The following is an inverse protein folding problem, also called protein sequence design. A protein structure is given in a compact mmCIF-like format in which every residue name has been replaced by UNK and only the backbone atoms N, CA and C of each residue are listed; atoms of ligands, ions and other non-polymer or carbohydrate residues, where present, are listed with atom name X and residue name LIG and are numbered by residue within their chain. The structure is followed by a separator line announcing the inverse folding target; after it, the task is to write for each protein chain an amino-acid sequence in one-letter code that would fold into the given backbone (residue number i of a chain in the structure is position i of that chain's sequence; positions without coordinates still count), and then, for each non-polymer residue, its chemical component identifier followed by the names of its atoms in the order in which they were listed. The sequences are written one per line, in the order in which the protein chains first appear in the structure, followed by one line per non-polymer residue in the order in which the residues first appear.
data_IF_736743382416
#
_entry.id   IF_736743382416
#
_cell.length_a   1.000
_cell.length_b   1.000
_cell.length_c   1.000
_cell.angle_alpha   90.00
_cell.angle_beta   90.00
_cell.angle_gamma   90.00
#
_symmetry.space_group_name_H-M   'P 1'
#
loop_
_entity.id
_entity.type
_entity.pdbx_description
1 polymer ?
#
# COMPACT_ATOMS: atom_id res chain seq x y z
N UNK A 1 13.23 8.19 -3.23
CA UNK A 1 12.73 8.51 -1.81
C UNK A 1 12.49 7.98 -1.06
N UNK A 2 11.78 6.83 -0.84
CA UNK A 2 11.06 5.74 -0.01
C UNK A 2 11.98 5.19 0.51
N UNK A 3 13.26 4.62 -0.32
CA UNK A 3 14.26 3.85 0.28
C UNK A 3 15.17 4.28 1.50
N UNK A 4 15.46 5.58 1.11
CA UNK A 4 15.96 6.39 1.97
C UNK A 4 16.09 6.90 3.20
N UNK A 5 14.35 6.96 3.26
CA UNK A 5 13.31 7.43 4.38
C UNK A 5 13.47 5.88 4.98
N UNK A 6 13.24 4.75 4.71
CA UNK A 6 13.49 3.53 5.15
C UNK A 6 14.74 3.36 5.75
N UNK A 7 15.26 3.54 5.06
CA UNK A 7 16.97 3.80 6.10
C UNK A 7 17.24 4.67 6.74
N UNK A 8 16.89 5.58 6.77
CA UNK A 8 16.82 6.66 8.05
C UNK A 8 15.97 6.06 9.40
N UNK A 9 14.91 5.62 9.23
CA UNK A 9 14.28 5.12 10.43
C UNK A 9 14.23 3.95 10.97
N UNK A 10 15.36 3.20 9.86
CA UNK A 10 15.88 2.09 10.32
C UNK A 10 17.07 2.52 11.45
N UNK A 11 18.12 3.32 10.99
CA UNK A 11 19.41 3.74 11.99
C UNK A 11 18.64 4.38 13.15
N UNK A 12 17.75 5.42 12.95
CA UNK A 12 16.87 6.45 13.86
C UNK A 12 16.46 5.26 15.44
N UNK A 13 16.00 3.64 15.06
CA UNK A 13 15.18 3.53 15.89
C UNK A 13 16.88 2.10 16.40
N UNK A 14 17.53 2.04 15.51
CA UNK A 14 18.64 1.18 16.07
C UNK A 14 19.80 1.92 16.95
N UNK A 15 19.81 3.40 17.09
CA UNK A 15 20.47 4.29 17.89
C UNK A 15 19.71 4.64 19.20
N UNK A 16 18.46 3.66 19.44
CA UNK A 16 17.55 4.02 20.67
C UNK A 16 18.09 2.86 21.54
N UNK A 17 18.85 2.22 20.89
CA UNK A 17 19.20 1.01 21.81
C UNK A 17 20.36 1.56 23.30
N UNK A 18 20.53 0.53 23.93
CA UNK A 18 21.35 1.14 24.94
C UNK A 18 22.91 0.37 25.11
N UNK A 19 23.81 1.77 25.41
CA UNK A 19 25.08 2.08 25.00
C UNK A 19 25.78 1.20 25.18
N UNK A 20 27.29 1.36 24.12
CA UNK A 20 28.22 0.07 23.89
C UNK A 20 28.92 -0.34 24.99
N UNK A 21 28.74 -1.78 24.94
CA UNK A 21 29.68 -2.78 26.03
C UNK A 21 30.80 -3.31 25.39
N UNK A 22 31.74 -3.07 25.95
CA UNK A 22 33.28 -3.47 25.12
C UNK A 22 33.60 -4.63 24.76
N UNK A 23 32.73 -5.32 24.11
CA UNK A 23 33.34 -6.41 22.97
C UNK A 23 33.03 -6.21 21.43
N UNK A 24 34.22 -5.38 20.75
CA UNK A 24 34.09 -4.45 19.54
C UNK A 24 33.25 -5.08 18.76
N UNK A 25 33.94 -6.52 18.23
CA UNK A 25 33.52 -7.16 16.91
C UNK A 25 32.61 -8.47 16.70
N UNK A 26 31.57 -9.03 18.03
CA UNK A 26 30.45 -9.37 18.08
C UNK A 26 29.68 -8.66 17.99
N UNK A 27 29.59 -7.38 18.48
CA UNK A 27 28.70 -6.14 19.08
C UNK A 27 28.68 -5.35 17.38
N UNK A 28 29.30 -5.51 16.62
CA UNK A 28 29.46 -5.01 15.54
C UNK A 28 28.74 -5.47 14.58
N UNK A 29 28.80 -7.00 14.64
CA UNK A 29 28.17 -8.10 13.66
C UNK A 29 26.35 -8.23 14.14
N UNK A 30 26.31 -8.35 15.41
CA UNK A 30 24.95 -8.31 15.72
C UNK A 30 24.21 -7.15 15.45
N UNK A 31 24.72 -5.82 15.65
CA UNK A 31 24.33 -4.45 14.88
C UNK A 31 23.75 -4.33 13.54
N UNK A 32 24.44 -4.68 12.82
CA UNK A 32 24.58 -4.78 11.48
C UNK A 32 22.92 -6.17 11.02
N UNK A 33 23.01 -7.13 11.69
CA UNK A 33 21.91 -7.50 11.85
C UNK A 33 20.93 -7.26 12.87
N UNK A 34 20.70 -6.58 14.03
CA UNK A 34 19.66 -6.06 13.78
C UNK A 34 19.12 -4.88 13.21
N UNK A 35 20.19 -3.92 12.72
CA UNK A 35 19.65 -2.96 11.21
C UNK A 35 19.19 -3.63 10.55
N UNK A 36 19.42 -4.31 9.48
CA UNK A 36 18.63 -5.61 8.64
C UNK A 36 17.29 -6.12 8.91
N UNK A 37 17.35 -6.57 10.21
CA UNK A 37 15.57 -6.91 10.73
C UNK A 37 15.18 -5.72 10.96
N UNK A 38 15.56 -4.87 11.28
CA UNK A 38 14.85 -3.47 11.73
C UNK A 38 14.06 -3.16 10.33
N UNK A 39 15.24 -3.12 9.00
CA UNK A 39 14.61 -2.50 7.66
C UNK A 39 13.64 -3.40 7.37
N UNK A 40 13.81 -4.83 7.80
CA UNK A 40 12.53 -5.99 6.97
C UNK A 40 11.43 -5.73 7.61
N UNK A 41 11.35 -5.37 9.33
CA UNK A 41 9.95 -5.05 9.59
C UNK A 41 9.62 -3.30 8.98
N UNK A 42 10.23 -2.50 9.21
CA UNK A 42 9.44 -1.54 8.81
C UNK A 42 9.15 -1.99 6.95
N UNK A 43 9.55 -2.49 5.94
CA UNK A 43 9.17 -2.38 4.96
C UNK A 43 8.19 -3.04 4.78
N UNK A 44 8.10 -4.25 5.55
CA UNK A 44 6.64 -5.24 6.04
C UNK A 44 5.42 -4.40 6.54
N UNK A 45 5.83 -3.65 7.31
CA UNK A 45 4.47 -2.24 7.87
C UNK A 45 4.21 -1.40 6.43
N UNK A 46 5.06 -1.03 5.67
CA UNK A 46 5.35 0.03 4.71
C UNK A 46 4.48 -1.20 3.48
N UNK A 47 4.60 -1.88 3.49
CA UNK A 47 3.83 -3.44 2.50
C UNK A 47 2.63 -3.64 3.07
N UNK A 48 1.93 -3.43 3.97
CA UNK A 48 0.65 -3.44 4.53
C UNK A 48 -0.01 -2.55 4.63
N UNK A 49 0.61 -0.99 5.14
CA UNK A 49 -0.57 0.11 4.67
C UNK A 49 -0.27 0.59 3.05
N UNK A 50 0.78 0.06 2.24
CA UNK A 50 0.09 0.32 0.70
C UNK A 50 -1.24 -0.17 0.31
N UNK A 51 -1.04 -1.88 0.88
CA UNK A 51 -2.14 -2.53 0.73
C UNK A 51 -3.77 -2.13 0.83
N UNK A 52 -3.41 -1.62 3.02
CA UNK A 52 -4.66 -0.57 2.63
C UNK A 52 -4.82 0.25 1.76
N UNK A 53 -4.25 1.26 1.67
CA UNK A 53 -4.39 2.39 1.02
C UNK A 53 -4.60 2.19 -0.42
N UNK A 54 -4.32 0.74 -1.18
CA UNK A 54 -4.91 0.32 -2.78
C UNK A 54 -6.51 -0.30 -2.20
N UNK A 55 -6.20 -0.96 -0.93
CA UNK A 55 -7.96 -1.33 -1.10
C UNK A 55 -8.56 0.06 -0.64
N UNK A 56 -8.07 0.83 -0.35
CA UNK A 56 -9.37 2.18 -0.18
C UNK A 56 -9.36 2.61 -1.54
N UNK A 57 -8.23 3.21 -2.19
CA UNK A 57 -8.72 3.69 -3.57
C UNK A 57 -8.97 2.63 -4.70
N UNK A 58 -9.51 1.29 -4.58
CA UNK A 58 -9.74 0.52 -5.48
C UNK A 58 -11.77 1.32 -4.93
N UNK A 59 -12.31 1.10 -3.61
CA UNK A 59 -13.34 1.46 -3.58
C UNK A 59 -13.75 2.89 -3.77
N UNK A 60 -13.13 3.97 -4.10
CA UNK A 60 -13.14 5.05 -4.50
C UNK A 60 -13.40 4.97 -5.96
N UNK A 61 -12.50 4.35 -6.78
CA UNK A 61 -12.73 4.24 -7.94
C UNK A 61 -14.04 3.56 -8.38
N UNK A 62 -14.43 2.47 -7.79
CA UNK A 62 -15.87 1.90 -8.06
C UNK A 62 -16.76 3.04 -7.76
N UNK A 63 -16.49 3.55 -6.38
CA UNK A 63 -17.74 4.59 -6.28
C UNK A 63 -17.47 5.62 -7.37
N UNK A 64 -16.25 5.93 -8.21
CA UNK A 64 -16.83 6.30 -9.14
C UNK A 64 -17.31 6.04 -10.10
N UNK A 65 -17.50 4.90 -10.45
CA UNK A 65 -17.92 3.94 -11.59
C UNK A 65 -16.82 3.05 -12.49
N UNK A 66 -15.96 3.02 -11.55
CA UNK A 66 -14.66 1.86 -12.28
C UNK A 66 -15.31 0.78 -12.28
N UNK A 67 -14.84 0.25 -13.24
CA UNK A 67 -14.97 -1.56 -13.74
C UNK A 67 -13.66 -2.20 -13.06
N UNK A 68 -14.02 -3.90 -12.66
CA UNK A 68 -12.56 -4.59 -12.44
C UNK A 68 -11.42 -4.40 -13.66
N UNK A 69 -12.05 -4.20 -14.70
CA UNK A 69 -10.65 -3.78 -15.90
C UNK A 69 -10.10 -2.92 -15.52
N UNK A 70 -10.74 -1.41 -14.84
CA UNK A 70 -10.08 -0.33 -15.18
C UNK A 70 -8.99 -0.56 -13.74
N UNK A 71 -9.84 -0.55 -12.46
CA UNK A 71 -9.16 -1.18 -11.66
C UNK A 71 -7.83 -1.84 -11.21
N UNK A 72 -8.17 -2.82 -12.61
CA UNK A 72 -7.02 -4.08 -12.70
C UNK A 72 -5.95 -3.23 -13.10
N UNK A 73 -6.66 -2.28 -14.47
CA UNK A 73 -4.99 -1.76 -15.35
C UNK A 73 -4.46 -0.93 -14.62
N UNK A 74 -4.92 -0.26 -13.33
CA UNK A 74 -3.99 0.54 -12.84
C UNK A 74 -3.11 0.11 -11.93
N UNK A 75 -3.44 -1.08 -11.32
CA UNK A 75 -2.31 -2.05 -10.81
C UNK A 75 -1.93 -2.95 -11.70
N UNK A 76 -1.75 -3.01 -12.87
CA UNK A 76 -1.36 -3.84 -13.64
C UNK A 76 -1.57 -5.57 -13.56
N UNK A 77 -2.90 -5.95 -12.99
CA UNK A 77 -3.07 -6.51 -13.05
C UNK A 77 -4.55 -7.02 -13.32
N UNK A 78 -4.76 -8.37 -14.33
CA UNK A 78 -5.90 -8.41 -15.26
C UNK A 78 -7.05 -8.40 -14.44
N UNK A 79 -8.48 -7.69 -14.94
CA UNK A 79 -9.77 -7.82 -14.86
C UNK A 79 -9.91 -9.20 -13.44
N UNK A 80 -9.69 -9.95 -13.55
CA UNK A 80 -10.22 -11.46 -13.22
C UNK A 80 -9.17 -11.61 -11.22
N UNK A 81 -8.10 -10.67 -11.67
CA UNK A 81 -6.90 -10.76 -10.33
C UNK A 81 -7.86 -9.42 -9.49
N UNK A 82 -8.34 -8.26 -10.26
CA UNK A 82 -8.97 -7.31 -9.28
C UNK A 82 -9.90 -7.40 -9.05
N UNK A 83 -10.90 -8.79 -9.42
CA UNK A 83 -11.88 -9.21 -8.72
C UNK A 83 -12.10 -10.30 -7.85
N UNK A 84 -10.57 -11.20 -8.17
CA UNK A 84 -10.44 -12.06 -6.92
C UNK A 84 -9.95 -10.92 -5.52
N UNK A 85 -9.34 -10.19 -5.69
CA UNK A 85 -8.77 -9.23 -4.85
C UNK A 85 -9.86 -8.44 -3.79
N UNK A 86 -10.47 -7.88 -4.65
CA UNK A 86 -11.91 -7.07 -3.91
C UNK A 86 -13.62 -7.73 -4.49
N UNK A 87 -13.46 -9.16 -4.14
CA UNK A 87 -14.55 -9.44 -4.27
C UNK A 87 -15.86 -8.69 -3.94
N UNK A 88 -16.66 -8.75 -4.92
CA UNK A 88 -18.03 -7.63 -4.52
C UNK A 88 -17.77 -6.23 -4.46
N UNK A 89 -16.97 -5.52 -5.21
CA UNK A 89 -16.20 -4.58 -5.12
C UNK A 89 -17.25 -3.32 -5.77
N UNK A 90 -17.98 -4.17 -6.77
CA UNK A 90 -18.79 -3.76 -7.97
C UNK A 90 -19.80 -4.49 -7.97
N UNK A 91 -20.63 -3.82 -7.16
CA UNK A 91 -22.26 -4.15 -6.81
C UNK A 91 -22.76 -3.32 -7.21
N UNK A 92 -23.86 -3.93 -8.95
CA UNK A 92 -24.46 -3.36 -9.91
C UNK A 92 -25.45 -2.17 -9.64
N UNK A 93 -25.07 -1.31 -8.18
CA UNK A 93 -26.07 0.17 -7.57
C UNK A 93 -24.62 1.06 -7.50
N UNK A 94 -23.71 1.09 -8.66
CA UNK A 94 -23.07 2.15 -8.34
C UNK A 94 -23.90 2.70 -9.53
N UNK A 95 -24.38 3.80 -9.24
CA UNK A 95 -25.72 4.43 -9.44
C UNK A 95 -24.61 5.15 -11.25
N UNK A 96 -25.65 4.57 -12.11
CA UNK A 96 -25.23 5.59 -13.41
C UNK A 96 -25.82 7.21 -12.99
N UNK A 97 -24.96 7.97 -13.47
CA UNK A 97 -25.02 9.24 -13.32
C UNK A 97 -26.61 9.32 -13.83
N UNK A 98 -27.84 9.69 -13.37
CA UNK A 98 -28.98 9.93 -14.50
C UNK A 98 -28.94 10.54 -15.28
N UNK A 99 -29.21 10.47 -16.76
CA UNK A 99 -29.05 11.27 -17.89
C UNK A 99 -30.29 11.79 -17.82
N UNK A 100 -29.68 12.69 -17.45
CA UNK A 100 -30.78 14.06 -17.08
C UNK A 100 -31.79 14.38 -18.28
N UNK A 101 -32.89 13.07 -18.69
CA UNK A 101 -33.44 13.37 -19.88
C UNK A 101 -33.78 14.93 -20.55
N UNK A 102 -33.06 15.08 -21.90
CA UNK A 102 -33.35 16.27 -22.30
C UNK A 102 -34.47 16.93 -22.32
N UNK A 103 -35.03 17.89 -21.60
CA UNK A 103 -36.89 18.59 -22.43
C UNK A 103 -36.19 19.92 -23.05
N UNK A 104 -36.55 19.02 -24.22
CA UNK A 104 -37.22 20.54 -25.49
C UNK A 104 -37.20 19.41 -26.99
N UNK A 105 -38.05 19.81 -28.02
CA UNK A 105 -39.04 20.43 -28.36
C UNK A 105 -40.45 20.12 -29.08
N UNK A 106 -41.30 20.56 -28.85
CA UNK A 106 -41.84 21.59 -29.42
C UNK A 106 -43.16 20.87 -30.22
#
# INVERSE_FOLDING_TARGET
MLTQLVEELTRKLTQEGPGPSAEPATDAADDLRRHALLRLQILAGVKLAVRRLEDQAAHAAAAGGAGYPEIGRALSMSRQGARRRWPGLITNNTARPASRPTPWSS
#
